data_IF_693773907706
#
_entry.id   IF_693773907706
#
_cell.length_a   1.000
_cell.length_b   1.000
_cell.length_c   1.000
_cell.angle_alpha   90.00
_cell.angle_beta   90.00
_cell.angle_gamma   90.00
#
_symmetry.space_group_name_H-M   'P 1'
#
loop_
_entity.id
_entity.type
_entity.pdbx_description
1 polymer ?
#
# COMPACT_ATOMS: atom_id res chain seq x y z
N UNK A 1 30.53 8.71 -15.60
CA UNK A 1 29.39 7.89 -15.20
C UNK A 1 29.21 6.69 -14.09
N UNK A 2 27.91 6.42 -13.78
CA UNK A 2 28.20 4.91 -12.94
C UNK A 2 28.33 3.86 -13.73
N UNK A 3 28.10 3.33 -15.37
CA UNK A 3 28.31 2.89 -15.99
C UNK A 3 29.79 2.91 -16.60
N UNK A 4 30.27 4.05 -16.85
CA UNK A 4 31.46 4.05 -17.38
C UNK A 4 32.55 3.26 -16.04
N UNK A 5 32.20 3.77 -14.57
CA UNK A 5 32.98 3.43 -13.52
C UNK A 5 33.18 1.75 -13.20
N UNK A 6 32.03 0.54 -13.63
CA UNK A 6 31.75 -0.28 -13.74
C UNK A 6 32.55 -0.66 -14.69
N UNK A 7 32.60 -0.35 -16.22
CA UNK A 7 33.17 -0.59 -17.09
C UNK A 7 34.52 -1.03 -17.07
N UNK A 8 34.93 0.25 -16.20
CA UNK A 8 36.35 0.12 -15.67
C UNK A 8 37.21 -0.80 -14.68
N UNK A 9 36.21 -0.65 -13.42
CA UNK A 9 36.32 -1.70 -12.66
C UNK A 9 36.30 -3.74 -12.69
N UNK A 10 35.25 -3.96 -13.78
CA UNK A 10 35.55 -5.23 -14.11
C UNK A 10 36.67 -5.82 -14.49
N UNK A 11 37.96 -5.15 -14.97
CA UNK A 11 39.38 -5.95 -15.00
C UNK A 11 40.09 -6.60 -15.92
N UNK A 12 39.19 -7.09 -17.22
CA UNK A 12 38.98 -7.88 -18.29
C UNK A 12 39.09 -6.79 -19.58
N UNK A 13 39.56 -6.88 -20.24
CA UNK A 13 40.21 -6.34 -21.81
C UNK A 13 39.96 -6.80 -23.17
N UNK A 14 39.68 -6.13 -24.28
CA UNK A 14 39.62 -7.00 -25.35
C UNK A 14 38.27 -6.43 -26.20
N UNK A 15 37.72 -6.90 -27.24
CA UNK A 15 36.46 -6.57 -28.00
C UNK A 15 34.97 -7.26 -27.57
N UNK A 16 35.44 -8.48 -27.30
CA UNK A 16 34.40 -9.78 -26.87
C UNK A 16 34.26 -9.51 -25.13
N UNK A 17 34.96 -9.34 -24.67
CA UNK A 17 35.13 -8.38 -23.45
C UNK A 17 34.25 -6.89 -23.14
N UNK A 18 34.85 -6.28 -23.99
CA UNK A 18 33.70 -5.04 -24.15
C UNK A 18 32.44 -5.46 -24.08
N UNK A 19 32.05 -6.44 -25.31
CA UNK A 19 30.29 -6.14 -25.20
C UNK A 19 29.81 -7.12 -24.15
N UNK A 20 30.30 -7.89 -23.78
CA UNK A 20 29.80 -8.60 -22.26
C UNK A 20 29.61 -7.63 -20.98
N UNK A 21 30.72 -6.68 -21.06
CA UNK A 21 30.78 -5.63 -19.70
C UNK A 21 29.25 -4.73 -20.13
N UNK A 22 28.98 -4.05 -21.39
CA UNK A 22 27.82 -3.73 -21.66
C UNK A 22 26.64 -4.27 -21.40
N UNK A 23 26.36 -5.54 -22.13
CA UNK A 23 25.84 -6.27 -21.75
C UNK A 23 25.05 -6.60 -19.74
N UNK A 24 26.25 -6.50 -19.55
CA UNK A 24 26.06 -7.05 -17.77
C UNK A 24 25.58 -5.79 -17.19
N UNK A 25 26.41 -4.58 -17.85
CA UNK A 25 25.41 -3.06 -17.14
C UNK A 25 24.08 -3.00 -17.51
N UNK A 26 23.95 -3.03 -18.88
CA UNK A 26 22.13 -3.27 -19.21
C UNK A 26 21.16 -3.71 -18.43
N UNK A 27 21.82 -4.63 -18.22
CA UNK A 27 20.87 -5.93 -17.69
C UNK A 27 20.85 -5.62 -16.04
N UNK A 28 22.23 -4.96 -15.03
CA UNK A 28 22.08 -4.32 -14.09
C UNK A 28 21.04 -2.93 -13.74
N UNK A 29 20.99 -2.66 -15.21
CA UNK A 29 20.46 -1.21 -15.05
C UNK A 29 19.18 -1.67 -15.18
N UNK A 30 18.75 -2.58 -15.66
CA UNK A 30 17.19 -2.91 -16.04
C UNK A 30 16.43 -3.71 -14.75
N UNK A 31 17.21 -4.44 -13.87
CA UNK A 31 17.28 -4.93 -12.66
C UNK A 31 16.89 -3.91 -11.93
N UNK A 32 17.80 -3.02 -11.53
CA UNK A 32 18.17 -1.94 -10.59
C UNK A 32 16.97 -1.03 -10.59
N UNK A 33 16.17 -0.69 -11.98
CA UNK A 33 14.73 -0.15 -12.18
C UNK A 33 13.76 -0.88 -12.10
N UNK A 34 13.95 -2.21 -11.87
CA UNK A 34 12.99 -3.32 -11.52
C UNK A 34 12.59 -3.13 -9.80
N UNK A 35 13.60 -3.16 -9.60
CA UNK A 35 13.80 -3.67 -7.69
C UNK A 35 13.53 -1.83 -7.12
N UNK A 36 14.19 -0.91 -8.04
CA UNK A 36 13.69 0.96 -7.51
C UNK A 36 12.22 1.08 -7.54
N UNK A 37 11.75 0.37 -8.28
CA UNK A 37 10.11 0.43 -8.20
C UNK A 37 10.05 -0.08 -6.47
N UNK A 38 9.21 0.95 -5.42
CA UNK A 38 8.61 0.51 -4.53
C UNK A 38 7.78 -0.75 -4.62
N UNK A 39 8.42 -1.85 -4.09
CA UNK A 39 7.86 -2.70 -4.24
C UNK A 39 6.04 -3.23 -3.27
N UNK A 40 5.16 -3.39 -4.14
CA UNK A 40 4.00 -3.60 -4.26
C UNK A 40 3.56 -4.04 -2.38
N UNK A 41 4.76 -3.84 -1.53
CA UNK A 41 4.15 -3.63 -0.12
C UNK A 41 3.41 -3.46 0.30
N UNK A 42 1.96 -3.75 0.07
CA UNK A 42 0.46 -2.64 0.12
C UNK A 42 1.25 -1.06 0.83
N UNK A 43 1.13 -0.04 -0.13
CA UNK A 43 1.44 0.80 0.65
C UNK A 43 0.16 1.31 1.43
N UNK A 44 0.34 2.07 2.56
CA UNK A 44 0.01 2.65 3.30
C UNK A 44 -1.81 2.98 3.10
N UNK A 45 -1.87 3.61 2.03
CA UNK A 45 -3.13 4.14 1.66
C UNK A 45 -4.01 2.84 0.57
N UNK A 46 -3.39 1.91 0.05
CA UNK A 46 -3.78 0.95 0.22
C UNK A 46 -4.78 -0.03 0.98
N UNK A 47 -3.43 -0.37 2.04
CA UNK A 47 -4.28 -0.61 3.67
C UNK A 47 -5.04 -0.18 4.13
N UNK A 48 -4.92 1.45 4.03
CA UNK A 48 -6.51 2.39 4.34
C UNK A 48 -7.93 1.85 3.89
N UNK A 49 -7.16 1.91 2.64
CA UNK A 49 -8.89 1.53 1.61
C UNK A 49 -9.59 0.20 1.55
N UNK A 50 -8.14 -0.63 1.75
CA UNK A 50 -9.03 -1.96 2.39
C UNK A 50 -9.59 -2.23 3.97
N UNK A 51 -8.97 -1.13 4.47
CA UNK A 51 -9.61 -1.18 6.04
C UNK A 51 -10.86 -0.61 5.91
N UNK A 52 -11.03 0.57 5.03
CA UNK A 52 -12.43 1.33 5.30
C UNK A 52 -13.40 0.48 4.74
N UNK A 53 -13.08 -0.32 3.27
CA UNK A 53 -13.99 -1.08 2.87
C UNK A 53 -14.67 -2.38 4.32
N UNK A 54 -13.64 -2.52 4.57
CA UNK A 54 -14.33 -3.64 5.35
C UNK A 54 -15.22 -3.23 6.69
N UNK A 55 -14.66 -1.87 6.96
CA UNK A 55 -15.25 -1.41 8.05
C UNK A 55 -16.78 -0.90 7.84
N UNK A 56 -16.83 -0.30 6.51
CA UNK A 56 -18.24 0.23 5.97
C UNK A 56 -19.08 -0.63 5.42
N UNK A 57 -18.39 -2.15 5.44
CA UNK A 57 -19.33 -3.41 5.27
C UNK A 57 -19.48 -3.80 6.58
N UNK A 58 -19.16 -4.05 7.48
CA UNK A 58 -19.44 -3.99 8.87
C UNK A 58 -20.67 -3.39 9.70
N UNK A 59 -20.27 -2.14 9.02
CA UNK A 59 -20.88 -0.78 9.84
C UNK A 59 -22.32 -0.52 9.12
N UNK A 60 -22.34 -0.89 7.97
CA UNK A 60 -23.62 -1.18 7.32
C UNK A 60 -24.27 -2.62 7.69
N UNK A 61 -24.17 -3.14 7.47
CA UNK A 61 -24.82 -4.84 8.55
C UNK A 61 -25.41 -4.36 9.83
N UNK A 62 -23.99 -3.32 10.78
CA UNK A 62 -24.40 -3.32 11.95
C UNK A 62 -25.67 -2.06 12.01
N UNK A 63 -26.10 -1.41 11.02
CA UNK A 63 -27.04 -0.27 11.12
C UNK A 63 -28.30 -1.11 10.93
N UNK A 64 -28.22 -2.24 9.64
CA UNK A 64 -29.36 -2.58 8.82
C UNK A 64 -29.96 -3.84 9.78
N UNK A 65 -29.17 -4.59 10.08
CA UNK A 65 -29.50 -5.98 11.03
C UNK A 65 -29.55 -5.92 12.19
N UNK A 66 -28.11 -5.92 12.55
CA UNK A 66 -27.69 -6.26 13.85
C UNK A 66 -28.06 -5.09 15.62
N UNK A 67 -28.25 -4.25 14.78
CA UNK A 67 -28.83 -2.78 16.15
C UNK A 67 -29.79 -3.28 16.29
N UNK A 68 -30.87 -2.85 15.26
CA UNK A 68 -32.13 -3.44 14.97
C UNK A 68 -33.01 -4.59 16.22
N UNK A 69 -31.85 -5.62 15.58
CA UNK A 69 -32.27 -6.49 16.75
C UNK A 69 -31.72 -7.04 18.00
N UNK A 70 -30.65 -5.96 18.14
CA UNK A 70 -30.24 -5.86 19.61
C UNK A 70 -31.12 -5.10 20.10
N UNK A 71 -31.53 -4.52 20.00
CA UNK A 71 -32.42 -3.33 19.84
C UNK A 71 -33.62 -3.65 21.18
N UNK A 72 -34.38 -4.30 19.82
CA UNK A 72 -36.03 -5.34 19.80
C UNK A 72 -35.53 -6.63 21.01
N UNK A 73 -34.21 -6.74 21.09
CA UNK A 73 -33.78 -8.18 22.28
C UNK A 73 -34.06 -6.74 23.77
N UNK A 74 -33.84 -5.82 23.83
CA UNK A 74 -33.59 -5.03 25.29
C UNK A 74 -32.01 -5.38 25.57
N UNK A 75 -31.03 -5.53 24.46
CA UNK A 75 -29.49 -6.01 25.22
C UNK A 75 -28.99 -4.82 25.14
N UNK A 76 -28.36 -4.86 26.28
CA UNK A 76 -27.27 -3.34 27.32
C UNK A 76 -26.05 -3.37 25.46
N UNK A 77 -26.13 -4.59 25.19
CA UNK A 77 -24.85 -4.79 24.28
C UNK A 77 -24.90 -3.82 23.02
N UNK A 78 -26.62 -3.25 22.51
CA UNK A 78 -26.96 -2.36 21.91
C UNK A 78 -26.33 -1.36 21.36
N UNK A 79 -26.09 -0.55 22.48
CA UNK A 79 -26.03 1.04 23.15
C UNK A 79 -23.99 1.07 22.59
N UNK A 80 -23.35 -0.35 23.74
CA UNK A 80 -22.39 0.23 23.75
C UNK A 80 -21.53 -0.58 22.72
N UNK A 81 -22.06 -1.51 21.67
CA UNK A 81 -21.25 -1.48 20.35
C UNK A 81 -21.57 -0.40 19.41
N UNK A 82 -22.88 -0.08 19.57
CA UNK A 82 -23.05 0.92 18.49
C UNK A 82 -21.86 2.43 18.28
N UNK A 83 -22.02 3.10 19.54
CA UNK A 83 -20.63 3.85 19.65
C UNK A 83 -19.31 3.65 19.52
N UNK A 84 -18.95 2.10 19.58
CA UNK A 84 -17.53 1.55 18.67
C UNK A 84 -17.66 1.49 17.50
N UNK A 85 -18.80 0.85 16.72
CA UNK A 85 -18.73 0.81 15.47
C UNK A 85 -18.82 1.99 14.20
N UNK A 86 -19.53 3.33 14.92
CA UNK A 86 -19.14 4.06 14.24
C UNK A 86 -17.83 4.81 14.80
N UNK A 87 -17.40 4.68 15.67
CA UNK A 87 -16.09 5.07 15.93
C UNK A 87 -15.19 4.72 15.15
N UNK A 88 -15.76 3.59 15.15
CA UNK A 88 -14.34 2.65 14.18
C UNK A 88 -14.53 2.73 12.54
N UNK A 89 -15.65 3.20 12.30
CA UNK A 89 -15.77 3.62 10.72
C UNK A 89 -15.29 4.84 10.56
N UNK A 90 -15.92 6.34 11.43
CA UNK A 90 -15.24 7.27 11.24
C UNK A 90 -13.87 7.58 11.31
N UNK A 91 -13.16 6.97 11.72
CA UNK A 91 -11.71 6.76 12.41
C UNK A 91 -11.34 6.24 10.94
N UNK A 92 -11.76 4.78 10.32
CA UNK A 92 -10.84 4.33 9.04
C UNK A 92 -11.71 5.08 7.96
N UNK A 93 -12.86 6.19 7.74
CA UNK A 93 -13.33 6.97 6.75
C UNK A 93 -12.03 7.99 6.71
N UNK A 94 -11.64 8.45 7.90
CA UNK A 94 -10.63 9.59 8.40
C UNK A 94 -9.30 9.35 7.74
N UNK A 95 -8.84 7.83 8.67
CA UNK A 95 -7.55 7.53 7.60
C UNK A 95 -7.41 7.17 6.29
N UNK A 96 -8.16 6.63 5.60
CA UNK A 96 -8.32 6.44 4.35
C UNK A 96 -8.03 7.98 3.36
N UNK A 97 -9.04 8.61 4.03
CA UNK A 97 -9.13 10.54 3.04
C UNK A 97 -8.13 10.77 3.45
N UNK A 98 -6.98 10.69 4.94
CA UNK A 98 -5.59 11.60 4.75
C UNK A 98 -4.60 10.57 4.21
N UNK A 99 -4.95 9.35 3.98
CA UNK A 99 -3.29 8.61 3.31
C UNK A 99 -3.62 8.49 2.22
N UNK A 100 -4.76 8.71 1.26
CA UNK A 100 -5.07 8.79 -0.27
C UNK A 100 -4.67 9.79 -0.35
N UNK A 101 -4.96 11.35 0.08
CA UNK A 101 -4.48 12.62 -0.02
C UNK A 101 -3.19 12.68 -0.19
N UNK A 102 -2.24 12.35 0.63
CA UNK A 102 -1.05 12.07 0.71
C UNK A 102 -0.57 11.31 -0.21
N UNK A 103 -0.87 10.45 -0.79
CA UNK A 103 -0.24 10.16 -2.25
C UNK A 103 -0.47 10.52 -3.22
N UNK A 104 -1.49 11.52 -3.93
CA UNK A 104 -1.92 12.13 -4.65
C UNK A 104 -0.68 13.07 -4.63
N UNK A 105 -0.36 13.92 -3.57
CA UNK A 105 0.45 14.92 -3.24
C UNK A 105 1.69 14.59 -3.73
N UNK A 106 2.28 12.68 -3.04
CA UNK A 106 3.87 12.85 -3.13
C UNK A 106 3.96 12.39 -4.24
N UNK A 107 3.30 12.20 -6.01
CA UNK A 107 3.39 11.92 -6.77
C UNK A 107 3.36 12.81 -7.92
N UNK A 108 3.51 14.39 -7.43
CA UNK A 108 3.99 15.51 -8.35
C UNK A 108 4.83 16.10 -8.16
#
# INVERSE_FOLDING_TARGET
TRDGFAFLAMGFTGKRAAQFKEAYINAFNQMEKQLSKPSVLSDAAHNASVLYSYISSIHQVWLQQLYPMLEKAESPLAVSLHDRINDAAALASLINMTLNRSEVRGRK
#
